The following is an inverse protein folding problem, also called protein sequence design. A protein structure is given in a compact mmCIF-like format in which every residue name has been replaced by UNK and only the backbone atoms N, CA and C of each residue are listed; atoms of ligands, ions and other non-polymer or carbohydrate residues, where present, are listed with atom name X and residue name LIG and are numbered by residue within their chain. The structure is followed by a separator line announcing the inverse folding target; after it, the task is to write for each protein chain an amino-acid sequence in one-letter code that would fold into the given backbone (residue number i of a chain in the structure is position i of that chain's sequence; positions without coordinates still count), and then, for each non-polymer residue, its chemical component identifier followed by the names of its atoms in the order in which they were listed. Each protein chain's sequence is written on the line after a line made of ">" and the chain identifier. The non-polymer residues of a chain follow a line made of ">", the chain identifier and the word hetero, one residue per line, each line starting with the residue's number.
data_IF_121711282799
#
_entry.id   IF_121711282799
#
_cell.length_a   1.000
_cell.length_b   1.000
_cell.length_c   1.000
_cell.angle_alpha   90.00
_cell.angle_beta   90.00
_cell.angle_gamma   90.00
#
_symmetry.space_group_name_H-M   'P 1'
#
loop_
_entity.id
_entity.type
_entity.pdbx_description
1 polymer ?
#
# COMPACT_ATOMS: atom_id res chain seq x y z
N UNK A 1 -0.19 -4.33 26.78
CA UNK A 1 0.32 -5.22 27.13
C UNK A 1 1.46 -5.79 28.71
N UNK A 2 1.14 -5.40 29.86
CA UNK A 2 1.40 -4.99 30.94
C UNK A 2 3.38 -5.28 30.93
N UNK A 3 3.60 -6.87 30.13
CA UNK A 3 5.48 -6.68 29.91
C UNK A 3 6.60 -6.85 28.98
N UNK A 4 5.32 -7.03 27.66
CA UNK A 4 6.14 -6.45 26.03
C UNK A 4 4.70 -6.07 25.75
N UNK A 5 5.22 -5.07 25.18
CA UNK A 5 4.15 -4.71 23.72
C UNK A 5 4.39 -5.51 22.34
N UNK A 6 3.71 -4.72 21.54
CA UNK A 6 3.98 -6.03 20.24
C UNK A 6 4.78 -5.78 19.02
N UNK A 7 5.63 -4.42 19.22
CA UNK A 7 7.14 -4.34 18.69
C UNK A 7 8.50 -4.75 19.41
N UNK A 8 7.93 -4.76 20.72
CA UNK A 8 9.02 -5.45 21.28
C UNK A 8 8.90 -6.89 21.04
N UNK A 9 8.01 -7.49 20.88
CA UNK A 9 7.47 -9.12 20.40
C UNK A 9 8.49 -8.92 19.45
N UNK A 10 7.81 -8.10 18.11
CA UNK A 10 8.42 -8.21 16.89
C UNK A 10 10.26 -8.50 16.92
N UNK A 11 11.16 -7.50 18.20
CA UNK A 11 11.65 -7.15 17.77
C UNK A 11 12.59 -8.34 18.40
N UNK A 12 12.16 -9.15 19.59
CA UNK A 12 12.59 -10.31 20.56
C UNK A 12 12.26 -11.51 19.20
N UNK A 13 11.12 -11.92 18.77
CA UNK A 13 11.22 -12.67 17.32
C UNK A 13 12.64 -12.41 16.39
N UNK A 14 12.52 -11.53 16.58
CA UNK A 14 13.71 -11.11 15.23
C UNK A 14 15.39 -11.67 16.01
N UNK A 15 15.50 -11.20 17.36
CA UNK A 15 16.81 -11.45 17.90
C UNK A 15 17.17 -13.01 18.35
N UNK A 16 15.77 -13.57 18.46
CA UNK A 16 15.89 -14.99 18.96
C UNK A 16 15.60 -15.95 17.35
N UNK A 17 15.72 -15.57 16.19
CA UNK A 17 15.87 -16.01 14.83
C UNK A 17 14.24 -16.61 15.05
N UNK A 18 13.45 -16.56 15.36
CA UNK A 18 12.29 -17.35 15.44
C UNK A 18 11.44 -16.66 14.15
N UNK A 19 10.92 -17.38 13.21
CA UNK A 19 10.22 -17.06 11.91
C UNK A 19 8.54 -17.18 12.34
N UNK A 20 7.50 -16.46 12.58
CA UNK A 20 6.75 -16.36 12.86
C UNK A 20 5.84 -15.40 11.88
N UNK A 21 4.54 -15.45 11.31
CA UNK A 21 4.10 -14.60 10.82
C UNK A 21 3.10 -14.18 11.98
N UNK A 22 3.30 -12.81 12.06
CA UNK A 22 2.74 -11.79 12.99
C UNK A 22 1.55 -10.76 12.36
N UNK A 23 0.41 -10.99 12.51
CA UNK A 23 -0.69 -10.03 12.02
C UNK A 23 -0.94 -9.19 13.45
N UNK A 24 -0.85 -8.17 13.15
CA UNK A 24 -0.77 -6.73 14.26
C UNK A 24 -2.50 -6.42 14.75
N UNK A 25 -2.63 -6.22 15.66
CA UNK A 25 -4.52 -6.26 16.02
C UNK A 25 -4.57 -4.49 16.68
N UNK A 26 -4.60 -3.45 16.29
CA UNK A 26 -4.48 -2.49 16.60
C UNK A 26 -5.57 -1.66 16.94
N UNK A 27 -5.66 -0.57 17.27
CA UNK A 27 -6.67 0.44 17.86
C UNK A 27 -6.40 1.59 16.61
N UNK A 28 -7.62 2.55 16.17
CA UNK A 28 -7.66 2.97 15.28
C UNK A 28 -7.90 4.86 15.97
N UNK A 29 -7.34 4.88 17.34
CA UNK A 29 -7.77 6.06 17.80
C UNK A 29 -6.60 7.66 17.56
N UNK A 30 -5.39 7.22 17.15
CA UNK A 30 -5.12 8.24 16.55
C UNK A 30 -3.59 8.35 15.38
N UNK A 31 -3.26 8.81 15.22
CA UNK A 31 -2.40 9.17 14.00
C UNK A 31 -0.83 8.29 14.71
N UNK A 32 -0.40 8.58 15.78
CA UNK A 32 0.91 7.67 16.31
C UNK A 32 0.55 6.40 16.70
N UNK A 33 -0.87 5.58 16.60
CA UNK A 33 -1.08 4.20 16.39
C UNK A 33 -0.76 3.71 14.94
N UNK A 34 -0.91 4.48 14.19
CA UNK A 34 -1.22 4.32 12.60
C UNK A 34 0.50 4.41 12.36
N UNK A 35 1.54 5.14 13.30
CA UNK A 35 2.92 5.34 13.06
C UNK A 35 3.55 3.70 13.54
N UNK A 36 2.81 3.68 14.64
CA UNK A 36 3.35 2.65 15.60
C UNK A 36 2.80 1.23 14.57
N UNK A 37 2.20 1.13 14.15
CA UNK A 37 1.38 0.02 13.11
C UNK A 37 2.27 -0.04 11.78
N UNK A 38 2.85 1.12 11.50
CA UNK A 38 3.58 1.03 10.04
C UNK A 38 5.38 0.37 10.61
N UNK A 39 5.45 1.20 11.41
CA UNK A 39 6.76 0.48 12.46
C UNK A 39 6.65 -1.36 12.20
N UNK A 40 5.62 -1.58 12.85
CA UNK A 40 5.71 -2.76 13.37
C UNK A 40 5.70 -3.94 12.07
N UNK A 41 5.42 -3.39 10.52
CA UNK A 41 5.41 -4.06 9.26
C UNK A 41 7.18 -3.79 9.44
N UNK A 42 7.54 -3.13 9.29
CA UNK A 42 9.09 -2.84 9.02
C UNK A 42 9.48 -4.03 9.87
N UNK A 43 9.42 -3.74 11.59
CA UNK A 43 9.91 -5.25 12.18
C UNK A 43 8.95 -6.63 11.87
N UNK A 44 8.68 -6.57 10.46
CA UNK A 44 8.79 -8.11 10.58
C UNK A 44 6.62 -8.48 10.89
N UNK A 45 6.24 -7.73 10.97
CA UNK A 45 4.62 -8.07 10.85
C UNK A 45 4.02 -8.23 9.36
N UNK A 46 3.34 -9.10 9.17
CA UNK A 46 2.73 -9.11 7.55
C UNK A 46 1.77 -8.41 7.22
N UNK A 47 0.88 -8.27 8.03
CA UNK A 47 -0.26 -7.33 8.25
C UNK A 47 -0.95 -6.97 9.49
N UNK A 48 -1.92 -6.18 9.51
CA UNK A 48 -2.65 -5.68 10.35
C UNK A 48 -4.04 -5.47 10.56
N UNK A 49 -4.93 -5.44 11.24
CA UNK A 49 -5.88 -5.82 11.29
C UNK A 49 -7.10 -4.58 12.29
N UNK A 50 -7.71 -3.53 12.10
CA UNK A 50 -8.23 -2.57 12.94
C UNK A 50 -8.83 -3.29 14.07
N UNK A 51 -9.01 -3.12 15.35
CA UNK A 51 -9.51 -3.34 16.71
C UNK A 51 -10.85 -2.37 16.41
N UNK A 52 -11.92 -3.25 16.80
CA UNK A 52 -12.82 -2.40 16.56
C UNK A 52 -12.86 -1.27 18.21
N UNK A 53 -13.80 -0.39 18.20
CA UNK A 53 -14.05 0.86 19.31
C UNK A 53 -14.51 0.25 20.29
N UNK A 54 -15.37 -0.78 19.90
CA UNK A 54 -16.80 -1.19 21.14
C UNK A 54 -16.78 -2.68 20.95
N UNK A 55 -17.52 -3.22 22.20
CA UNK A 55 -17.58 -4.81 22.56
C UNK A 55 -18.23 -5.22 21.22
N UNK A 56 -19.23 -4.33 20.63
CA UNK A 56 -20.56 -4.92 19.89
C UNK A 56 -19.67 -4.65 18.78
N UNK A 57 -18.73 -4.40 18.42
CA UNK A 57 -17.90 -4.10 16.80
C UNK A 57 -17.10 -5.30 17.18
N UNK A 58 -16.48 -5.76 17.69
CA UNK A 58 -15.40 -6.58 18.07
C UNK A 58 -16.57 -7.95 18.20
N UNK A 59 -17.51 -8.41 18.49
CA UNK A 59 -18.66 -9.36 18.36
C UNK A 59 -18.98 -9.74 16.84
N UNK A 60 -19.15 -8.46 16.27
CA UNK A 60 -19.35 -7.93 14.73
C UNK A 60 -19.40 -9.10 13.68
N UNK A 61 -19.68 -9.45 12.86
CA UNK A 61 -19.56 -10.62 11.62
C UNK A 61 -18.67 -9.28 10.89
N UNK A 62 -18.49 -7.96 10.51
CA UNK A 62 -17.52 -7.37 9.61
C UNK A 62 -16.01 -7.56 10.36
N UNK A 63 -15.87 -7.45 11.52
CA UNK A 63 -14.09 -7.65 12.57
C UNK A 63 -13.62 -9.40 12.34
N UNK A 64 -14.98 -9.91 12.26
CA UNK A 64 -14.46 -11.70 12.23
C UNK A 64 -14.35 -11.53 10.54
N UNK A 65 -15.23 -11.20 9.48
CA UNK A 65 -14.79 -11.58 8.01
C UNK A 65 -13.30 -11.04 7.92
N UNK A 66 -13.10 -9.62 8.51
CA UNK A 66 -11.77 -8.65 8.47
C UNK A 66 -10.39 -9.31 8.55
N UNK A 67 -10.87 -10.31 10.30
CA UNK A 67 -9.92 -11.01 10.59
C UNK A 67 -9.81 -12.33 9.88
N UNK A 68 -10.56 -13.29 9.64
CA UNK A 68 -10.60 -14.10 9.11
C UNK A 68 -9.45 -13.77 7.66
N UNK A 69 -10.42 -13.14 6.61
CA UNK A 69 -9.62 -12.84 5.61
C UNK A 69 -7.95 -12.43 5.64
N UNK A 70 -7.25 -11.72 6.22
CA UNK A 70 -6.43 -11.88 6.01
C UNK A 70 -5.73 -12.94 6.96
N UNK A 71 -6.39 -13.87 7.99
CA UNK A 71 -5.60 -14.99 8.68
C UNK A 71 -5.55 -15.97 6.85
N UNK A 72 -6.47 -16.33 6.54
CA UNK A 72 -6.43 -16.85 4.96
C UNK A 72 -5.83 -16.51 3.87
N UNK A 73 -5.35 -15.26 3.97
CA UNK A 73 -4.41 -14.59 2.69
C UNK A 73 -2.82 -15.13 3.41
N UNK A 74 -3.35 -14.79 4.45
CA UNK A 74 -1.30 -15.53 5.10
C UNK A 74 -1.26 -16.80 4.99
N UNK A 75 -2.23 -17.36 5.35
CA UNK A 75 -1.91 -19.29 4.95
C UNK A 75 -2.01 -19.61 3.97
N UNK A 76 -2.43 -18.98 2.52
CA UNK A 76 -2.76 -19.19 1.05
C UNK A 76 -1.61 -19.02 0.57
N UNK A 77 -0.51 -17.72 0.97
CA UNK A 77 0.51 -17.67 0.92
C UNK A 77 1.73 -18.29 1.41
N UNK A 78 1.48 -19.07 2.45
CA UNK A 78 2.76 -20.13 3.05
C UNK A 78 2.61 -21.68 2.11
N UNK A 79 1.12 -21.87 1.43
CA UNK A 79 0.40 -23.06 0.66
C UNK A 79 1.68 -23.09 -0.79
N UNK A 80 1.44 -21.65 -1.34
CA UNK A 80 2.48 -21.28 -2.01
C UNK A 80 3.85 -21.15 -2.22
N UNK A 81 4.06 -20.78 -1.03
CA UNK A 81 5.98 -20.91 -0.82
C UNK A 81 6.55 -22.18 -0.11
N UNK A 82 5.55 -23.40 0.01
CA UNK A 82 6.20 -24.75 -0.33
C UNK A 82 6.32 -25.28 -1.64
N UNK A 83 5.93 -24.57 -3.23
CA UNK A 83 6.16 -24.92 -4.52
C UNK A 83 7.08 -24.06 -5.41
N UNK A 84 7.04 -23.16 -4.66
CA UNK A 84 7.96 -22.30 -5.91
C UNK A 84 9.47 -22.26 -4.72
N UNK A 85 10.23 -23.13 -5.02
CA UNK A 85 11.86 -22.76 -5.01
C UNK A 85 12.37 -21.32 -5.77
N UNK A 86 12.20 -20.50 -4.80
CA UNK A 86 12.72 -19.24 -5.84
C UNK A 86 14.08 -19.86 -5.14
N UNK A 87 14.99 -20.31 -6.01
CA UNK A 87 16.03 -20.35 -5.97
C UNK A 87 16.93 -18.94 -5.67
N UNK A 88 17.43 -18.52 -5.00
CA UNK A 88 18.32 -17.32 -5.10
C UNK A 88 18.93 -17.08 -5.68
N UNK A 89 18.57 -16.54 -6.92
CA UNK A 89 18.81 -15.78 -8.36
C UNK A 89 20.02 -15.45 -8.17
N UNK A 90 21.22 -14.70 -8.44
CA UNK A 90 22.14 -14.06 -7.89
C UNK A 90 21.83 -12.32 -8.70
N UNK A 91 21.99 -11.66 -7.54
CA UNK A 91 21.66 -9.87 -7.32
C UNK A 91 21.60 -9.75 -9.27
N UNK A 92 20.24 -9.55 -9.13
CA UNK A 92 19.54 -9.14 -10.51
C UNK A 92 20.55 -8.12 -10.81
N UNK A 93 21.60 -8.02 -12.40
CA UNK A 93 22.34 -6.48 -11.90
C UNK A 93 20.86 -6.10 -12.41
N UNK A 94 21.37 -4.63 -11.91
CA UNK A 94 19.78 -3.85 -11.79
C UNK A 94 19.22 -2.98 -13.45
N UNK A 95 17.97 -3.21 -13.35
CA UNK A 95 17.61 -3.26 -14.41
C UNK A 95 18.14 -2.19 -15.50
N UNK A 96 18.76 -2.22 -16.49
CA UNK A 96 19.15 -1.05 -17.32
C UNK A 96 18.22 -0.44 -17.97
N UNK A 97 18.07 0.69 -17.42
CA UNK A 97 17.07 1.86 -17.23
C UNK A 97 17.18 2.17 -19.10
N UNK A 98 17.08 1.78 -20.01
CA UNK A 98 16.62 2.03 -21.61
C UNK A 98 16.17 3.79 -21.35
N UNK A 99 17.50 4.06 -21.76
CA UNK A 99 17.26 6.05 -22.21
C UNK A 99 15.75 6.17 -22.65
N UNK A 100 14.56 6.17 -22.38
CA UNK A 100 13.08 6.67 -22.64
C UNK A 100 13.48 7.91 -24.23
N UNK A 101 13.20 6.82 -25.32
CA UNK A 101 13.26 7.52 -26.47
C UNK A 101 11.79 7.82 -27.24
N UNK A 102 12.06 9.39 -26.84
CA UNK A 102 10.89 10.11 -26.90
C UNK A 102 9.48 10.06 -26.56
N UNK A 103 9.61 10.74 -25.69
CA UNK A 103 8.06 11.51 -25.51
C UNK A 103 6.64 11.20 -25.46
N UNK A 104 6.52 10.20 -24.94
CA UNK A 104 5.09 8.98 -24.31
C UNK A 104 5.33 9.85 -22.84
N UNK A 105 3.62 9.90 -22.87
CA UNK A 105 3.62 10.43 -21.24
C UNK A 105 2.99 9.04 -20.69
N UNK A 106 3.65 8.71 -19.50
CA UNK A 106 3.53 7.12 -18.87
C UNK A 106 3.05 7.06 -17.56
N UNK A 107 2.58 6.59 -16.88
CA UNK A 107 1.72 6.38 -15.71
C UNK A 107 2.34 4.71 -15.50
N UNK A 108 2.09 4.64 -13.73
CA UNK A 108 2.23 3.34 -13.25
C UNK A 108 1.41 3.38 -12.28
N UNK A 109 0.18 2.02 -12.50
CA UNK A 109 -0.69 2.50 -11.13
C UNK A 109 -0.72 0.56 -10.80
N UNK A 110 -0.62 0.57 -9.52
CA UNK A 110 -0.25 -0.28 -8.61
C UNK A 110 -1.27 -0.46 -7.57
N UNK A 111 -1.78 -1.76 -7.59
CA UNK A 111 -2.72 -2.10 -6.44
C UNK A 111 -2.37 -2.86 -5.33
N UNK A 112 -2.04 -2.89 -3.73
CA UNK A 112 -1.98 -3.63 -2.36
C UNK A 112 -3.01 -3.87 -2.16
N UNK A 113 -2.94 -5.40 -1.33
CA UNK A 113 -3.85 -5.75 -0.32
C UNK A 113 -3.15 -6.05 0.82
N UNK A 114 -3.29 -7.84 1.42
CA UNK A 114 -2.81 -8.07 2.29
C UNK A 114 -0.70 -8.38 2.13
N UNK A 115 -0.67 -8.24 2.91
CA UNK A 115 1.15 -8.08 2.55
C UNK A 115 1.49 -6.72 2.04
N UNK A 116 0.36 -5.78 1.46
CA UNK A 116 1.00 -4.82 0.96
C UNK A 116 2.00 -3.90 1.48
N UNK A 117 1.44 -3.56 2.47
CA UNK A 117 2.36 -2.17 2.96
C UNK A 117 4.34 -3.28 3.68
N UNK A 118 4.42 -4.17 4.21
CA UNK A 118 6.12 -4.68 3.64
C UNK A 118 6.60 -4.74 2.63
N UNK A 119 5.02 -5.08 1.55
CA UNK A 119 6.07 -5.32 0.35
C UNK A 119 6.55 -3.69 -0.58
N UNK A 120 5.61 -2.79 -0.35
CA UNK A 120 5.89 -1.16 -0.48
C UNK A 120 7.12 -0.84 -0.12
N UNK A 121 7.44 -1.48 1.39
CA UNK A 121 8.27 -1.07 1.94
C UNK A 121 9.94 -1.62 0.97
N UNK A 122 9.75 -2.22 0.47
CA UNK A 122 10.85 -3.17 -0.24
C UNK A 122 10.92 -2.85 -1.22
N UNK A 123 9.91 -1.75 -2.12
CA UNK A 123 10.22 -1.39 -3.10
C UNK A 123 10.32 0.00 -4.04
N UNK A 124 9.60 0.54 -2.82
CA UNK A 124 8.82 1.88 -3.01
C UNK A 124 10.21 3.16 -3.31
N UNK A 125 11.36 2.75 -1.61
CA UNK A 125 12.39 3.34 -1.92
C UNK A 125 13.19 3.07 -2.65
N UNK A 126 13.66 2.16 -3.48
CA UNK A 126 14.33 1.89 -4.24
C UNK A 126 14.46 2.44 -5.72
N UNK A 127 12.84 2.73 -6.00
CA UNK A 127 12.64 4.01 -7.21
C UNK A 127 13.78 5.09 -7.38
N UNK A 128 13.76 5.22 -8.34
CA UNK A 128 14.77 6.32 -9.26
C UNK A 128 13.97 7.58 -8.81
N UNK A 129 14.56 8.81 -8.04
CA UNK A 129 13.70 10.20 -8.18
C UNK A 129 13.79 11.05 -9.50
N UNK A 130 14.22 10.24 -10.89
CA UNK A 130 13.93 10.62 -11.97
C UNK A 130 13.20 9.68 -12.79
N UNK A 131 12.09 8.94 -11.87
CA UNK A 131 11.08 7.88 -12.86
C UNK A 131 10.09 8.74 -13.98
N UNK A 132 10.36 8.11 -14.67
CA UNK A 132 9.90 9.60 -15.46
C UNK A 132 8.29 9.13 -15.76
N UNK A 133 7.56 8.42 -15.03
CA UNK A 133 6.41 8.41 -14.65
C UNK A 133 6.22 8.93 -13.59
N UNK A 134 4.48 9.10 -13.25
CA UNK A 134 4.00 9.57 -11.66
C UNK A 134 3.54 7.68 -11.55
N UNK A 135 3.34 7.70 -10.36
CA UNK A 135 2.86 6.31 -9.89
C UNK A 135 1.16 6.23 -8.69
N UNK A 136 0.28 6.02 -9.34
CA UNK A 136 -0.53 5.90 -8.34
C UNK A 136 -0.77 4.69 -7.65
N UNK A 137 -1.32 4.53 -6.56
CA UNK A 137 -0.97 3.65 -5.52
C UNK A 137 -2.37 3.44 -4.68
N UNK A 138 -3.38 2.12 -4.97
CA UNK A 138 -4.03 1.73 -4.25
C UNK A 138 -3.90 0.45 -3.19
N UNK A 139 -3.57 0.83 -1.96
CA UNK A 139 -3.35 -0.03 -0.74
C UNK A 139 -4.50 -0.09 0.14
N UNK A 140 -5.43 -1.41 0.14
CA UNK A 140 -6.52 -1.51 0.99
C UNK A 140 -5.78 -1.39 2.42
N UNK A 141 -6.39 0.28 2.94
CA UNK A 141 -6.07 0.22 4.49
C UNK A 141 -7.03 1.32 5.15
N UNK A 142 -7.11 1.58 6.11
CA UNK A 142 -8.43 2.20 6.73
C UNK A 142 -8.15 4.00 6.69
N UNK A 143 -8.91 4.55 6.81
CA UNK A 143 -8.02 5.80 7.26
C UNK A 143 -7.25 6.24 8.04
N UNK A 144 -6.47 7.18 7.80
CA UNK A 144 -5.43 7.55 8.77
C UNK A 144 -3.97 7.12 8.71
N UNK A 145 -3.94 5.38 8.30
CA UNK A 145 -2.80 4.92 8.16
C UNK A 145 -2.24 4.99 6.89
N UNK A 146 -2.98 5.35 5.99
CA UNK A 146 -2.66 5.64 4.19
C UNK A 146 -1.49 6.93 4.46
N UNK A 147 -1.89 7.80 4.75
CA UNK A 147 -0.99 9.08 5.34
C UNK A 147 0.24 8.62 6.31
N UNK A 148 0.49 7.83 7.49
CA UNK A 148 1.41 7.29 7.75
C UNK A 148 2.28 6.58 7.34
N UNK A 149 2.10 5.45 6.29
CA UNK A 149 2.49 4.87 5.57
C UNK A 149 3.10 5.88 4.34
N UNK A 150 2.44 6.92 3.60
CA UNK A 150 3.09 7.68 2.82
C UNK A 150 4.06 8.86 3.12
N UNK A 151 4.24 9.13 4.50
CA UNK A 151 5.00 10.18 5.26
C UNK A 151 6.37 9.01 5.33
N UNK A 152 5.75 7.74 5.85
CA UNK A 152 7.18 6.85 6.17
C UNK A 152 7.93 6.52 4.81
N UNK A 153 7.34 5.83 4.01
CA UNK A 153 7.82 5.76 2.46
C UNK A 153 8.73 7.11 1.75
N UNK A 154 7.89 8.13 2.35
CA UNK A 154 8.68 9.41 1.93
C UNK A 154 9.91 9.66 2.82
N UNK A 155 10.02 9.28 4.00
CA UNK A 155 11.11 9.21 4.57
C UNK A 155 12.36 8.44 4.22
N UNK A 156 11.70 7.26 3.76
CA UNK A 156 12.74 6.09 3.62
C UNK A 156 13.06 5.85 1.72
N UNK A 157 12.29 6.86 1.06
CA UNK A 157 12.44 6.91 -0.71
C UNK A 157 13.56 8.34 -0.91
N UNK A 158 14.05 7.86 -2.64
CA UNK A 158 14.62 8.96 -3.18
C UNK A 158 13.42 9.85 -3.44
N UNK A 159 12.56 9.28 -3.99
CA UNK A 159 11.19 9.20 -4.76
C UNK A 159 10.26 10.13 -4.02
N UNK A 160 9.72 11.11 -4.30
CA UNK A 160 9.09 11.82 -3.59
C UNK A 160 7.81 10.72 -3.50
N UNK A 161 6.97 10.61 -2.47
CA UNK A 161 5.72 9.65 -1.70
C UNK A 161 5.00 10.60 -1.09
N UNK A 162 3.31 10.74 -1.19
CA UNK A 162 2.55 11.80 -0.08
C UNK A 162 1.51 10.59 -0.53
N UNK A 163 0.39 11.07 0.64
CA UNK A 163 -1.21 10.89 0.22
C UNK A 163 -1.79 11.98 -0.70
N UNK A 164 -2.37 10.74 -1.56
CA UNK A 164 -2.99 11.72 -2.41
C UNK A 164 -4.48 12.86 -2.17
N UNK A 165 -4.09 14.40 -2.70
CA UNK A 165 -5.39 15.35 -2.72
C UNK A 165 -6.22 14.97 -3.88
N UNK A 166 -7.18 15.74 -3.55
CA UNK A 166 -8.52 15.67 -4.40
C UNK A 166 -7.71 16.86 -5.58
N UNK A 167 -8.00 16.89 -6.65
CA UNK A 167 -7.74 17.92 -7.59
C UNK A 167 -6.32 18.18 -8.14
N UNK A 168 -4.85 17.38 -7.13
CA UNK A 168 -4.19 17.97 -7.47
C UNK A 168 -3.44 17.08 -9.45
N UNK A 169 -2.45 18.06 -9.73
CA UNK A 169 -1.86 17.06 -10.83
C UNK A 169 -0.90 16.50 -11.05
N UNK A 170 -0.72 15.07 -11.42
CA UNK A 170 0.13 14.27 -11.69
C UNK A 170 1.74 14.57 -11.78
N UNK A 171 2.63 14.41 -11.38
CA UNK A 171 3.59 14.85 -11.73
C UNK A 171 4.89 13.34 -11.77
N UNK A 172 5.49 13.37 -12.64
CA UNK A 172 6.64 12.64 -12.73
C UNK A 172 7.15 12.50 -11.62
N UNK A 173 8.36 11.07 -10.78
CA UNK A 173 9.13 11.17 -10.11
C UNK A 173 8.32 11.41 -8.59
N UNK A 174 7.07 10.97 -8.53
CA UNK A 174 6.11 11.00 -7.33
C UNK A 174 5.15 9.61 -7.28
N UNK A 175 5.06 9.27 -5.80
CA UNK A 175 4.28 8.45 -5.99
C UNK A 175 2.66 8.73 -4.73
N UNK A 176 1.66 8.63 -5.68
CA UNK A 176 0.24 8.78 -4.90
C UNK A 176 -0.22 7.61 -4.37
N UNK A 177 -0.68 7.45 -3.25
CA UNK A 177 -1.09 6.62 -2.51
C UNK A 177 -2.65 7.15 -2.21
N UNK A 178 -3.54 6.08 -2.26
CA UNK A 178 -5.19 6.63 -2.43
C UNK A 178 -5.40 6.81 -0.68
N UNK A 179 -5.78 7.57 -0.45
CA UNK A 179 -6.55 8.08 0.76
C UNK A 179 -7.79 6.66 0.97
N UNK A 180 -7.08 6.18 2.39
CA UNK A 180 -8.60 5.35 3.20
C UNK A 180 -9.56 5.51 3.24
N UNK A 181 -10.63 5.28 2.88
CA UNK A 181 -12.34 5.51 3.06
C UNK A 181 -12.44 6.45 1.64
N UNK A 182 -11.73 6.35 0.46
CA UNK A 182 -11.85 7.37 -0.81
C UNK A 182 -11.16 6.43 -1.67
N UNK A 183 -12.12 6.67 -3.21
CA UNK A 183 -12.01 6.18 -3.99
C UNK A 183 -10.50 7.15 -4.79
N UNK A 184 -9.19 6.94 -5.59
CA UNK A 184 -8.66 7.16 -5.94
C UNK A 184 -9.27 7.50 -8.07
N UNK A 185 -9.40 8.40 -8.54
CA UNK A 185 -9.75 8.21 -9.78
C UNK A 185 -8.77 8.84 -10.49
N UNK A 186 -8.31 8.90 -11.70
CA UNK A 186 -7.48 9.79 -12.92
C UNK A 186 -8.64 10.76 -13.47
N UNK A 187 -8.30 11.56 -13.89
CA UNK A 187 -9.04 11.95 -14.61
C UNK A 187 -8.41 13.35 -15.83
N UNK A 188 -8.74 13.66 -16.82
CA UNK A 188 -7.59 14.63 -17.76
C UNK A 188 -8.53 15.54 -17.48
N UNK A 189 -7.76 16.80 -17.14
CA UNK A 189 -8.29 18.37 -17.51
C UNK A 189 -8.00 19.02 -18.59
N UNK A 190 -9.38 19.94 -18.95
CA UNK A 190 -9.16 20.84 -20.00
C UNK A 190 -8.00 20.92 -20.50
N UNK A 191 -7.20 21.30 -20.14
CA UNK A 191 -5.53 21.64 -20.37
C UNK A 191 -4.74 20.56 -20.67
N UNK A 192 -5.32 19.16 -20.92
CA UNK A 192 -4.65 17.84 -21.51
C UNK A 192 -3.73 17.47 -20.47
N UNK A 193 -3.51 17.44 -19.36
CA UNK A 193 -3.22 17.28 -17.65
C UNK A 193 -3.57 16.16 -17.61
N UNK A 194 -3.39 15.14 -16.49
CA UNK A 194 -4.27 14.62 -15.64
C UNK A 194 -4.05 15.04 -14.24
N UNK A 195 -5.10 14.76 -13.84
CA UNK A 195 -5.46 15.41 -12.06
C UNK A 195 -6.08 14.09 -11.38
N UNK A 196 -5.37 13.89 -9.87
CA UNK A 196 -6.33 12.96 -9.09
C UNK A 196 -8.13 13.28 -8.81
N UNK A 197 -8.60 12.86 -8.95
CA UNK A 197 -10.10 12.78 -8.22
C UNK A 197 -10.25 12.10 -6.85
N UNK A 198 -10.68 12.59 -6.12
CA UNK A 198 -10.96 11.57 -4.86
C UNK A 198 -12.61 11.78 -4.39
N UNK A 199 -12.73 10.49 -4.74
CA UNK A 199 -14.69 9.78 -4.63
C UNK A 199 -14.93 9.26 -3.49
N UNK A 200 -15.09 9.93 -2.67
CA UNK A 200 -16.07 9.59 -1.00
C UNK A 200 -17.45 9.33 -1.12
N UNK A 201 -18.26 9.49 -2.27
CA UNK A 201 -19.79 9.70 -2.30
C UNK A 201 -19.92 7.90 -3.09
N UNK A 202 -18.86 7.49 -3.44
CA UNK A 202 -19.37 5.80 -4.30
C UNK A 202 -18.78 5.20 -2.78
N UNK A 203 -20.29 4.31 -2.50
CA UNK A 203 -20.26 2.89 -1.95
C UNK A 203 -18.63 2.06 -1.60
N UNK A 204 -18.07 1.65 -0.72
CA UNK A 204 -17.45 0.78 -0.58
C UNK A 204 -17.47 -0.38 -2.02
N UNK A 205 -17.03 -0.96 -2.84
CA UNK A 205 -17.02 -2.15 -3.53
C UNK A 205 -16.32 -3.16 -3.02
N UNK A 206 -17.41 -4.10 -2.90
CA UNK A 206 -16.76 -5.39 -2.18
C UNK A 206 -16.26 -5.54 -0.88
N UNK A 207 -16.36 -4.51 0.06
CA UNK A 207 -16.38 -3.68 0.95
C UNK A 207 -14.95 -3.22 1.46
N UNK A 208 -14.69 -3.27 0.15
CA UNK A 208 -13.13 -2.02 0.10
C UNK A 208 -13.13 -1.39 -0.49
N UNK A 209 -12.84 0.36 0.25
CA UNK A 209 -12.53 2.18 -0.06
C UNK A 209 -11.37 1.75 0.10
N UNK A 210 -10.13 2.54 -0.40
CA UNK A 210 -10.64 2.47 -1.80
C UNK A 210 -10.60 1.17 -2.87
N UNK A 211 -11.16 1.44 -3.85
CA UNK A 211 -11.40 -0.06 -4.74
C UNK A 211 -9.62 0.33 -5.61
N UNK A 212 -9.68 -1.04 -6.60
CA UNK A 212 -8.29 -0.80 -7.69
C UNK A 212 -9.14 -0.75 -8.71
N UNK A 213 -10.15 -1.61 -8.82
CA UNK A 213 -10.88 -1.43 -9.92
C UNK A 213 -11.06 0.16 -10.52
N UNK A 214 -11.57 0.60 -10.16
CA UNK A 214 -11.98 2.02 -10.63
C UNK A 214 -10.96 2.81 -10.58
N UNK A 215 -9.60 2.74 -9.64
CA UNK A 215 -8.46 3.37 -10.69
C UNK A 215 -7.94 2.79 -11.74
N UNK A 216 -8.14 1.91 -11.56
CA UNK A 216 -7.69 1.41 -12.95
C UNK A 216 -9.02 1.73 -14.37
N UNK A 217 -10.07 1.79 -13.72
CA UNK A 217 -10.88 1.94 -15.01
C UNK A 217 -11.52 3.37 -15.52
N UNK A 218 -10.56 4.24 -14.66
CA UNK A 218 -10.59 5.69 -14.66
C UNK A 218 -9.63 5.72 -15.32
N UNK A 219 -8.36 5.21 -15.58
CA UNK A 219 -6.79 5.44 -16.73
C UNK A 219 -7.23 5.26 -17.97
N UNK A 220 -8.55 4.67 -18.08
CA UNK A 220 -8.87 4.48 -20.18
C UNK A 220 -9.62 5.53 -20.81
N UNK A 221 -9.49 6.87 -19.95
CA UNK A 221 -10.45 8.44 -19.95
C UNK A 221 -8.91 9.61 -19.71
N UNK A 222 -7.81 8.51 -19.64
CA UNK A 222 -6.74 9.73 -18.80
C UNK A 222 -5.66 10.26 -20.16
N UNK A 223 -5.02 10.97 -20.27
CA UNK A 223 -3.75 11.26 -21.64
C UNK A 223 -2.59 10.47 -21.20
N UNK A 224 -2.35 9.64 -20.66
CA UNK A 224 -1.11 8.83 -20.58
C UNK A 224 -1.42 8.04 -22.22
N UNK A 225 -0.17 7.37 -22.84
CA UNK A 225 0.16 7.30 -24.12
C UNK A 225 0.27 5.23 -23.57
N UNK A 226 1.21 5.43 -22.12
CA UNK A 226 1.65 4.15 -21.87
C UNK A 226 1.51 3.81 -20.59
N UNK A 227 0.60 3.09 -19.81
CA UNK A 227 0.06 2.74 -18.68
C UNK A 227 0.59 1.37 -18.24
N UNK A 228 1.29 1.29 -16.86
CA UNK A 228 1.87 0.08 -16.27
C UNK A 228 0.92 -0.05 -15.22
N UNK A 229 0.19 -1.26 -15.64
CA UNK A 229 -0.53 -1.82 -14.38
C UNK A 229 -0.12 -3.16 -13.64
N UNK A 230 0.00 -3.19 -12.43
CA UNK A 230 0.79 -3.56 -11.42
C UNK A 230 -0.15 -4.33 -10.20
#
# INVERSE_FOLDING_TARGET
>A
MPRMDGLQLLEKLQKEGIRANVVMVSTLTDSREADVTILAMERGAIDFVAKPTNIIEAKGEAFKRQLLGVLDAVLATQKTAGGIRVAAKPAAKAPIMRKATGGKNKLVALACSTGGPKALQSVIPFLPKELDAPVVLVQHMPPGFTKSMADRLDDLSKIRVKEAEHGERLQKGCVYIAPGGKHLKVTKTADGNNSIVLDDATPAIGGLKPCANLMYDSLTGSSYDEICLL
#
